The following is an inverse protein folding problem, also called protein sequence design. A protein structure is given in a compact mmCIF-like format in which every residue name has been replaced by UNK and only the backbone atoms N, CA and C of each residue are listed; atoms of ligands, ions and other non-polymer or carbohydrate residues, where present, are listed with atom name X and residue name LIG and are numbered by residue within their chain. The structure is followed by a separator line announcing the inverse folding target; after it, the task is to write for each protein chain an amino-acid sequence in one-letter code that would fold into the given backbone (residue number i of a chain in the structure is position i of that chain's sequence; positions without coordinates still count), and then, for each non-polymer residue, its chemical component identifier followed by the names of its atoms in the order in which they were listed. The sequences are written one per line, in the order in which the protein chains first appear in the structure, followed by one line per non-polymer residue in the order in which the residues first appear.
data_IF_124749902877
#
_entry.id   IF_124749902877
#
_cell.length_a   1.000
_cell.length_b   1.000
_cell.length_c   1.000
_cell.angle_alpha   90.00
_cell.angle_beta   90.00
_cell.angle_gamma   90.00
#
_symmetry.space_group_name_H-M   'P 1'
#
loop_
_entity.id
_entity.type
_entity.pdbx_description
1 polymer ?
#
# COMPACT_ATOMS: atom_id res chain seq x y z
N UNK A 1 18.79 10.48 -23.06
CA UNK A 1 17.87 9.33 -23.50
C UNK A 1 16.89 9.96 -22.09
N UNK A 2 15.42 9.50 -22.56
CA UNK A 2 14.76 9.58 -21.29
C UNK A 2 14.52 8.03 -20.94
N UNK A 3 14.60 7.36 -19.88
CA UNK A 3 14.64 5.88 -19.87
C UNK A 3 13.37 5.54 -19.68
N UNK A 4 13.08 4.41 -20.83
CA UNK A 4 11.84 3.80 -21.10
C UNK A 4 11.21 3.25 -19.92
N UNK A 5 9.83 4.22 -19.64
CA UNK A 5 8.68 4.09 -18.68
C UNK A 5 7.89 2.41 -18.92
N UNK A 6 7.97 1.63 -17.70
CA UNK A 6 7.05 0.84 -17.61
C UNK A 6 5.67 1.03 -18.33
N UNK A 7 5.22 -0.01 -19.12
CA UNK A 7 3.89 0.38 -19.85
C UNK A 7 2.37 0.66 -18.75
N UNK A 8 2.80 0.09 -17.67
CA UNK A 8 1.79 0.29 -16.71
C UNK A 8 1.69 2.41 -16.09
N UNK A 9 2.32 2.88 -16.79
CA UNK A 9 2.92 4.58 -16.80
C UNK A 9 2.39 5.06 -17.40
N UNK A 10 2.18 4.80 -18.72
CA UNK A 10 1.91 5.52 -20.00
C UNK A 10 0.74 4.71 -20.33
N UNK A 11 0.08 3.85 -20.11
CA UNK A 11 -0.89 3.48 -20.53
C UNK A 11 -2.16 3.55 -19.40
N UNK A 12 -3.41 4.95 -20.28
CA UNK A 12 -4.12 5.00 -19.29
C UNK A 12 -4.82 3.53 -18.82
N UNK A 13 -5.40 3.76 -17.21
CA UNK A 13 -6.37 2.31 -16.65
C UNK A 13 -6.95 2.81 -15.67
N UNK A 14 -7.69 1.73 -15.35
CA UNK A 14 -9.45 2.39 -14.51
C UNK A 14 -8.51 2.53 -12.69
N UNK A 15 -9.46 3.28 -12.20
CA UNK A 15 -8.97 3.40 -10.76
C UNK A 15 -8.59 1.99 -10.02
N UNK A 16 -7.32 2.03 -9.58
CA UNK A 16 -7.25 0.47 -8.39
C UNK A 16 -6.73 -0.47 -9.53
N UNK A 17 -6.73 -0.60 -10.84
CA UNK A 17 -6.27 -1.64 -12.10
C UNK A 17 -5.20 -2.30 -11.56
N UNK A 18 -4.28 -1.29 -11.81
CA UNK A 18 -2.44 -1.60 -11.75
C UNK A 18 -2.09 -0.99 -10.52
N UNK A 19 -1.69 -1.41 -9.10
CA UNK A 19 -1.04 -1.24 -8.05
C UNK A 19 0.47 -1.94 -7.72
N UNK A 20 0.75 -1.47 -7.27
CA UNK A 20 2.34 -1.74 -6.83
C UNK A 20 1.94 -1.92 -5.51
N UNK A 21 2.67 -2.35 -4.77
CA UNK A 21 2.98 -2.69 -3.08
C UNK A 21 4.13 -2.17 -3.01
N UNK A 22 4.29 -1.21 -1.84
CA UNK A 22 5.81 -1.45 -0.92
C UNK A 22 5.42 -1.64 0.26
N UNK A 23 6.40 -1.44 1.46
CA UNK A 23 5.85 -1.73 3.18
C UNK A 23 7.42 -0.43 3.15
N UNK A 24 6.95 0.37 3.88
CA UNK A 24 7.92 1.61 4.67
C UNK A 24 8.53 1.06 5.98
N UNK A 25 9.67 1.12 5.99
CA UNK A 25 10.07 0.34 7.70
C UNK A 25 9.28 0.93 8.63
N UNK A 26 10.18 0.24 9.82
CA UNK A 26 9.85 0.08 11.16
C UNK A 26 9.30 1.69 12.11
N UNK A 27 8.73 2.08 12.00
CA UNK A 27 8.27 3.57 12.41
C UNK A 27 8.16 3.78 13.84
N UNK A 28 8.20 4.26 15.08
CA UNK A 28 7.76 4.46 15.63
C UNK A 28 6.63 5.56 16.62
N UNK A 29 5.83 4.57 17.26
CA UNK A 29 5.08 5.42 17.73
C UNK A 29 5.04 5.34 18.96
N UNK A 30 4.13 6.44 19.49
CA UNK A 30 3.94 6.22 21.08
C UNK A 30 2.14 6.01 20.87
N UNK A 31 1.93 4.69 21.92
CA UNK A 31 0.31 4.05 22.32
C UNK A 31 -0.59 5.19 22.60
N UNK A 32 0.08 6.58 23.52
CA UNK A 32 -0.52 6.91 24.14
C UNK A 32 0.10 8.18 24.40
N UNK A 33 -0.56 9.63 24.75
CA UNK A 33 0.04 10.70 24.69
C UNK A 33 0.10 11.18 26.15
N UNK A 34 0.67 10.38 26.69
CA UNK A 34 0.80 10.03 28.45
C UNK A 34 2.64 9.65 28.09
N UNK A 35 3.24 10.96 29.53
CA UNK A 35 4.66 10.71 29.55
C UNK A 35 5.73 9.27 29.76
N UNK A 36 4.88 8.33 29.98
CA UNK A 36 5.19 7.11 30.21
C UNK A 36 4.93 5.98 29.02
N UNK A 37 4.46 6.49 28.27
CA UNK A 37 3.48 5.92 26.69
C UNK A 37 5.06 4.97 26.34
N UNK A 38 4.68 3.87 26.10
CA UNK A 38 5.15 2.87 25.72
C UNK A 38 5.63 2.95 24.06
N UNK A 39 6.58 2.64 23.46
CA UNK A 39 6.86 2.98 22.50
C UNK A 39 6.54 1.98 21.32
N UNK A 40 5.78 1.69 20.20
CA UNK A 40 5.76 0.94 19.61
C UNK A 40 6.17 0.65 17.98
N UNK A 41 6.62 0.07 17.61
CA UNK A 41 6.97 -0.25 16.58
C UNK A 41 5.63 -0.86 15.07
N UNK A 42 5.90 0.10 14.09
CA UNK A 42 4.45 -0.64 13.04
C UNK A 42 5.58 0.32 11.61
N UNK A 43 4.66 -0.63 10.76
CA UNK A 43 5.38 -0.48 9.14
C UNK A 43 3.72 0.32 8.30
N UNK A 44 4.22 0.89 7.45
CA UNK A 44 3.03 1.25 6.52
C UNK A 44 3.28 0.39 5.21
N UNK A 45 2.26 -0.35 4.85
CA UNK A 45 2.00 -0.67 3.68
C UNK A 45 1.58 0.50 2.79
N UNK A 46 2.11 0.55 1.61
CA UNK A 46 1.81 1.48 0.86
C UNK A 46 1.53 0.54 -0.71
N UNK A 47 0.09 0.94 -0.97
CA UNK A 47 -0.63 0.52 -2.60
C UNK A 47 -0.17 1.86 -3.30
N UNK A 48 0.53 1.49 -4.30
CA UNK A 48 0.34 3.26 -5.26
C UNK A 48 -0.07 2.51 -6.90
N UNK A 49 -1.07 3.48 -7.20
CA UNK A 49 -1.78 3.20 -8.43
C UNK A 49 -0.33 3.60 -9.40
N UNK A 50 -0.19 2.76 -10.54
CA UNK A 50 0.82 2.90 -11.28
C UNK A 50 0.69 4.39 -12.55
N UNK A 51 -0.70 4.00 -12.94
CA UNK A 51 -0.95 5.40 -14.08
C UNK A 51 -0.95 6.53 -13.51
N UNK A 52 -1.34 6.68 -12.18
CA UNK A 52 -1.65 8.04 -11.45
C UNK A 52 -0.66 8.52 -10.77
N UNK A 53 0.21 7.45 -9.95
CA UNK A 53 1.01 7.60 -8.62
C UNK A 53 0.22 8.20 -7.31
N UNK A 54 -1.04 7.83 -7.58
CA UNK A 54 -2.07 7.76 -6.54
C UNK A 54 -1.41 6.77 -5.07
N UNK A 55 -1.65 7.03 -3.78
CA UNK A 55 -1.08 5.98 -2.73
C UNK A 55 -2.70 5.96 -1.70
N UNK A 56 -2.57 4.88 -1.97
CA UNK A 56 -3.12 4.55 -0.18
C UNK A 56 -2.49 3.86 0.41
N UNK A 57 -2.42 4.01 2.14
CA UNK A 57 -1.62 3.97 3.18
C UNK A 57 -2.67 2.79 3.94
N UNK A 58 -1.71 1.83 4.47
CA UNK A 58 -2.63 1.44 5.48
C UNK A 58 -1.34 0.79 7.32
N UNK A 59 -1.67 1.05 7.86
CA UNK A 59 -1.03 0.61 8.61
C UNK A 59 -1.04 -0.50 9.12
N UNK A 60 0.28 -1.29 9.17
CA UNK A 60 0.57 -2.61 9.82
C UNK A 60 1.48 -2.64 11.27
N UNK A 61 1.21 -3.60 11.93
CA UNK A 61 1.73 -3.87 13.07
C UNK A 61 3.07 -4.45 13.38
N UNK A 62 3.38 -5.23 12.23
CA UNK A 62 4.59 -6.20 11.62
C UNK A 62 4.81 -6.54 10.25
N UNK A 63 6.43 -6.60 10.04
CA UNK A 63 6.64 -7.66 8.75
C UNK A 63 6.23 -8.89 8.41
N UNK A 64 4.83 -9.20 8.80
CA UNK A 64 4.14 -10.85 8.81
C UNK A 64 3.27 -10.64 7.56
N UNK A 65 3.18 -12.03 6.98
CA UNK A 65 2.26 -11.80 5.87
C UNK A 65 0.62 -11.80 6.01
N UNK A 66 0.41 -12.55 7.97
CA UNK A 66 -0.88 -12.44 8.20
C UNK A 66 -1.29 -10.46 8.19
N UNK A 67 -0.39 -9.67 8.66
CA UNK A 67 -0.64 -8.09 9.15
C UNK A 67 -0.60 -8.07 7.65
N UNK A 68 0.12 -8.36 6.44
CA UNK A 68 -0.05 -7.77 5.13
C UNK A 68 -1.81 -8.25 4.94
N UNK A 69 -2.09 -9.35 4.55
CA UNK A 69 -2.47 -9.69 4.14
C UNK A 69 -4.42 -8.64 4.88
N UNK A 70 -4.07 -8.88 6.11
CA UNK A 70 -4.82 -7.91 6.86
C UNK A 70 -5.72 -6.48 6.25
N UNK A 71 -3.98 -5.96 6.12
CA UNK A 71 -3.84 -5.14 5.22
C UNK A 71 -4.65 -5.01 3.85
N UNK A 72 -4.14 -5.49 2.56
CA UNK A 72 -4.59 -6.30 1.24
C UNK A 72 -6.11 -6.33 1.84
N UNK A 73 -6.77 -7.01 2.56
CA UNK A 73 -8.45 -6.99 2.67
C UNK A 73 -8.75 -5.70 3.30
N UNK A 74 -8.59 -4.83 3.97
CA UNK A 74 -8.45 -3.08 3.50
C UNK A 74 -8.91 -2.25 2.98
N UNK A 75 -7.77 -2.79 2.07
CA UNK A 75 -7.53 -2.00 0.29
C UNK A 75 -9.03 -2.61 -0.47
N UNK A 76 -8.76 -3.65 -0.23
CA UNK A 76 -9.48 -3.95 -1.72
C UNK A 76 -10.88 -4.01 -1.31
N UNK A 77 -11.39 -3.85 0.44
CA UNK A 77 -12.72 -3.67 0.99
C UNK A 77 -13.17 -1.98 0.60
N UNK A 78 -11.75 -1.53 0.38
CA UNK A 78 -12.47 0.34 -0.18
C UNK A 78 -11.89 0.07 -1.23
N UNK A 79 -11.39 -0.24 -2.14
CA UNK A 79 -11.08 0.22 -3.62
C UNK A 79 -11.51 -0.78 -4.66
N UNK A 80 -11.97 -1.92 -4.09
CA UNK A 80 -12.11 -2.61 -4.86
C UNK A 80 -11.24 -4.02 -4.92
N UNK A 81 -10.85 -5.37 -6.26
CA UNK A 81 -10.40 -5.83 -6.61
C UNK A 81 -9.10 -5.24 -7.40
N UNK A 82 -8.36 -5.15 -7.65
CA UNK A 82 -7.00 -4.68 -8.60
C UNK A 82 -7.09 -5.89 -9.29
N UNK A 83 -7.74 -6.27 -10.61
CA UNK A 83 -7.59 -7.47 -11.65
C UNK A 83 -7.88 -6.51 -13.08
N UNK A 84 -7.59 -7.10 -13.74
CA UNK A 84 -7.62 -5.83 -15.38
C UNK A 84 -8.93 -7.08 -15.92
N UNK A 85 -9.79 -6.76 -16.60
CA UNK A 85 -10.96 -7.79 -16.71
C UNK A 85 -10.65 -8.50 -17.90
N UNK A 86 -9.66 -8.28 -18.22
CA UNK A 86 -8.94 -9.64 -19.45
C UNK A 86 -8.09 -10.71 -18.72
N UNK A 87 -8.03 -10.67 -17.18
CA UNK A 87 -7.42 -12.13 -16.41
C UNK A 87 -8.24 -13.03 -16.09
N UNK A 88 -9.76 -12.77 -16.03
CA UNK A 88 -10.72 -13.85 -16.27
C UNK A 88 -11.46 -14.40 -17.37
#
# INVERSE_FOLDING_TARGET
MIGDLPIERINPCRAFEKVGIDIAGPTTTKCQHTRKANNFKFYICLFIRMCTKAMHLEVVSSLSAAAFLSALRRFVSRRGYSSDPKDL
#
